data_IF_900749821084
#
_entry.id   IF_900749821084
#
_cell.length_a   1.000
_cell.length_b   1.000
_cell.length_c   1.000
_cell.angle_alpha   90.00
_cell.angle_beta   90.00
_cell.angle_gamma   90.00
#
_symmetry.space_group_name_H-M   'P 1'
#
loop_
_entity.id
_entity.type
_entity.pdbx_description
1 polymer ?
#
# COMPACT_ATOMS: atom_id res chain seq x y z
N UNK A 1 9.92 13.35 -71.92
CA UNK A 1 10.22 11.68 -71.62
C UNK A 1 9.64 11.68 -70.05
N UNK A 2 8.25 11.29 -70.15
CA UNK A 2 7.90 10.16 -69.09
C UNK A 2 7.69 10.94 -67.85
N UNK A 3 6.75 10.88 -66.85
CA UNK A 3 5.29 10.44 -65.97
C UNK A 3 4.93 11.16 -65.40
N UNK A 4 3.08 10.95 -65.34
CA UNK A 4 2.02 10.97 -64.69
C UNK A 4 1.97 10.08 -63.38
N UNK A 5 1.34 10.42 -62.35
CA UNK A 5 1.16 9.55 -61.47
C UNK A 5 0.21 10.51 -60.14
N UNK A 6 -0.86 11.03 -60.76
CA UNK A 6 -2.16 10.74 -60.12
C UNK A 6 -2.75 11.08 -58.77
N UNK A 7 -3.85 11.64 -58.90
CA UNK A 7 -4.88 12.14 -57.51
C UNK A 7 -5.24 10.63 -57.45
N UNK A 8 -5.82 10.87 -55.84
CA UNK A 8 -6.73 9.83 -55.92
C UNK A 8 -7.42 10.30 -54.32
N UNK A 9 -8.92 10.39 -54.02
CA UNK A 9 -9.70 11.69 -53.04
C UNK A 9 -10.26 10.24 -51.72
N UNK A 10 -10.32 11.05 -50.70
CA UNK A 10 -10.62 11.03 -49.73
C UNK A 10 -12.17 10.36 -49.55
N UNK A 11 -12.69 9.28 -49.02
CA UNK A 11 -13.74 9.07 -48.30
C UNK A 11 -14.95 8.12 -49.31
N UNK A 12 -14.98 6.38 -49.14
CA UNK A 12 -16.25 6.16 -48.93
C UNK A 12 -16.43 5.50 -47.86
N UNK A 13 -17.49 5.15 -47.35
CA UNK A 13 -19.02 5.39 -48.00
C UNK A 13 -20.37 4.87 -46.43
N UNK A 14 -20.85 5.48 -45.95
CA UNK A 14 -21.72 4.97 -45.07
C UNK A 14 -22.87 4.83 -45.75
N UNK A 15 -23.14 3.17 -45.83
CA UNK A 15 -24.79 3.41 -46.45
C UNK A 15 -26.00 3.29 -45.39
N UNK A 16 -27.16 3.62 -45.88
CA UNK A 16 -28.53 3.36 -46.21
C UNK A 16 -29.49 4.18 -45.21
N UNK A 17 -29.89 5.20 -45.34
CA UNK A 17 -31.23 5.30 -45.45
C UNK A 17 -32.09 4.66 -46.44
N UNK A 18 -33.60 4.16 -45.32
CA UNK A 18 -34.26 3.61 -45.95
C UNK A 18 -35.53 4.40 -45.45
N UNK A 19 -36.24 4.86 -46.48
CA UNK A 19 -37.60 5.77 -46.45
C UNK A 19 -39.06 4.66 -46.65
N UNK A 20 -39.86 4.93 -45.65
CA UNK A 20 -41.50 4.55 -46.37
C UNK A 20 -42.14 3.47 -46.01
N UNK A 21 -42.87 3.00 -45.52
CA UNK A 21 -44.44 3.65 -45.63
C UNK A 21 -45.27 2.57 -44.35
N UNK A 22 -46.32 3.67 -43.34
CA UNK A 22 -47.07 2.83 -42.65
C UNK A 22 -48.05 1.98 -43.63
N UNK A 23 -48.51 1.20 -43.11
CA UNK A 23 -49.86 0.29 -43.10
C UNK A 23 -49.75 -0.60 -41.94
N UNK A 24 -50.94 -0.31 -41.17
CA UNK A 24 -51.68 -1.25 -40.33
C UNK A 24 -52.39 -2.26 -41.23
N UNK A 25 -52.20 -3.59 -40.63
CA UNK A 25 -53.49 -4.89 -40.65
C UNK A 25 -53.21 -5.76 -39.49
N UNK A 26 -54.48 -5.99 -38.97
CA UNK A 26 -54.45 -6.73 -38.21
C UNK A 26 -54.31 -8.49 -38.42
N UNK A 27 -53.60 -9.56 -37.68
CA UNK A 27 -54.25 -10.72 -37.29
C UNK A 27 -54.10 -11.35 -36.00
N UNK A 28 -54.78 -11.34 -35.59
CA UNK A 28 -54.72 -12.81 -34.82
C UNK A 28 -54.53 -14.64 -34.21
N UNK A 29 -53.33 -14.82 -33.74
CA UNK A 29 -52.62 -15.81 -33.47
C UNK A 29 -52.37 -16.32 -32.50
N UNK A 30 -52.67 -16.89 -31.74
CA UNK A 30 -52.88 -17.50 -30.14
C UNK A 30 -51.56 -18.98 -30.49
N UNK A 31 -50.21 -19.08 -30.07
CA UNK A 31 -49.66 -20.15 -29.42
C UNK A 31 -48.46 -20.51 -28.47
N UNK A 32 -48.86 -21.15 -27.90
CA UNK A 32 -48.34 -21.73 -26.65
C UNK A 32 -46.57 -21.28 -26.17
N UNK A 33 -46.56 -20.99 -25.61
CA UNK A 33 -44.78 -21.18 -24.74
C UNK A 33 -44.83 -22.11 -23.60
N UNK A 34 -44.44 -22.99 -23.24
CA UNK A 34 -43.83 -23.82 -22.24
C UNK A 34 -43.10 -22.68 -21.11
N UNK A 35 -43.72 -23.20 -19.92
CA UNK A 35 -43.20 -21.98 -18.25
C UNK A 35 -41.88 -21.74 -18.47
N UNK A 36 -41.71 -20.58 -17.73
CA UNK A 36 -40.67 -19.93 -17.39
C UNK A 36 -41.44 -19.33 -15.71
N UNK A 37 -41.70 -20.08 -14.45
CA UNK A 37 -42.21 -19.51 -13.40
C UNK A 37 -41.83 -18.53 -13.20
N UNK A 38 -41.79 -17.46 -12.74
CA UNK A 38 -41.57 -15.93 -12.02
C UNK A 38 -41.79 -16.12 -10.89
N UNK A 39 -40.70 -16.31 -9.87
CA UNK A 39 -41.18 -15.97 -8.59
C UNK A 39 -41.36 -14.95 -8.10
N UNK A 40 -41.97 -13.87 -7.61
CA UNK A 40 -41.58 -12.57 -7.20
C UNK A 40 -40.99 -12.73 -6.01
N UNK A 41 -39.95 -11.79 -6.18
CA UNK A 41 -38.92 -11.30 -5.28
C UNK A 41 -39.50 -10.01 -4.23
N UNK A 42 -39.67 -11.16 -2.83
CA UNK A 42 -40.02 -10.39 -1.40
C UNK A 42 -39.18 -9.33 -1.57
N UNK A 43 -39.10 -8.02 -1.48
CA UNK A 43 -37.90 -7.32 -1.03
C UNK A 43 -38.41 -7.28 0.96
N UNK A 44 -37.58 -7.66 1.14
CA UNK A 44 -37.36 -7.79 2.80
C UNK A 44 -36.98 -6.21 3.18
N UNK A 45 -38.16 -5.65 3.94
CA UNK A 45 -38.11 -4.18 4.10
C UNK A 45 -36.69 -3.98 5.39
N UNK A 46 -35.63 -3.37 4.85
CA UNK A 46 -34.81 -3.58 5.78
C UNK A 46 -35.00 -2.04 5.98
N UNK A 47 -35.30 -2.44 7.61
CA UNK A 47 -35.43 -1.65 9.11
C UNK A 47 -33.92 -1.56 9.74
N UNK A 48 -32.94 -0.90 8.92
CA UNK A 48 -31.77 -1.51 9.84
C UNK A 48 -30.94 0.23 9.43
N UNK A 49 -31.06 1.39 10.54
CA UNK A 49 -30.64 2.46 10.89
C UNK A 49 -29.55 2.05 11.57
N UNK A 50 -28.60 1.14 10.86
CA UNK A 50 -26.96 1.39 11.39
C UNK A 50 -26.44 2.26 10.47
N UNK A 51 -25.54 3.22 11.10
CA UNK A 51 -24.77 3.73 10.00
C UNK A 51 -23.88 3.55 9.48
N UNK A 52 -23.54 3.01 8.42
CA UNK A 52 -22.36 2.53 7.75
C UNK A 52 -20.99 3.24 7.92
N UNK A 53 -20.48 2.35 9.61
CA UNK A 53 -19.28 2.60 9.55
C UNK A 53 -18.41 2.45 8.76
N UNK A 54 -17.94 3.03 7.79
CA UNK A 54 -16.48 2.34 6.97
C UNK A 54 -15.53 1.11 7.79
N UNK A 55 -16.16 0.26 7.53
CA UNK A 55 -15.03 -1.04 7.83
C UNK A 55 -13.89 -0.88 7.72
N UNK A 56 -12.80 -0.01 8.32
CA UNK A 56 -11.61 -0.57 8.32
C UNK A 56 -11.88 -2.33 8.37
N UNK A 57 -11.38 -2.86 7.35
CA UNK A 57 -11.64 -3.94 7.59
C UNK A 57 -10.20 -4.31 8.57
N UNK A 58 -10.77 -4.32 10.18
CA UNK A 58 -9.68 -4.95 11.29
C UNK A 58 -9.23 -5.74 10.88
N UNK A 59 -8.21 -6.61 11.51
CA UNK A 59 -7.34 -7.68 11.40
C UNK A 59 -8.01 -8.22 12.71
N UNK A 60 -8.13 -9.74 12.56
CA UNK A 60 -8.66 -10.34 13.84
C UNK A 60 -7.93 -10.65 14.90
N UNK A 61 -6.52 -9.86 14.62
CA UNK A 61 -5.60 -10.05 15.76
C UNK A 61 -5.07 -8.63 15.88
N UNK A 62 -6.63 -7.60 15.91
CA UNK A 62 -6.55 -6.28 16.05
C UNK A 62 -6.29 -5.21 15.36
N UNK A 63 -6.40 -3.37 15.31
CA UNK A 63 -5.49 -2.45 14.54
C UNK A 63 -4.24 -2.22 14.85
N UNK A 64 -4.19 -1.90 13.70
CA UNK A 64 -2.43 -1.47 13.36
C UNK A 64 -2.59 -0.26 12.84
N UNK A 65 -1.29 0.34 13.14
CA UNK A 65 -0.48 1.81 12.24
C UNK A 65 0.44 1.62 11.21
N UNK A 66 0.59 2.10 10.44
CA UNK A 66 2.16 2.26 9.50
C UNK A 66 1.93 3.33 8.61
N UNK A 67 2.97 4.13 8.62
CA UNK A 67 3.07 5.36 7.95
C UNK A 67 3.98 5.31 6.77
N UNK A 68 3.76 6.25 5.64
CA UNK A 68 4.50 6.55 4.90
C UNK A 68 5.75 7.01 4.99
N UNK A 69 7.08 7.32 4.25
CA UNK A 69 7.89 8.04 4.87
C UNK A 69 7.67 9.09 4.45
N UNK A 70 6.50 9.85 3.61
CA UNK A 70 5.96 11.27 3.68
C UNK A 70 5.18 11.91 5.03
N UNK A 71 4.36 10.52 5.78
CA UNK A 71 3.91 11.33 6.48
C UNK A 71 5.31 11.26 7.78
N UNK A 72 5.67 10.56 8.34
CA UNK A 72 7.06 10.54 8.95
C UNK A 72 7.74 12.12 8.75
N UNK A 73 7.68 11.86 7.29
CA UNK A 73 8.84 13.63 7.16
C UNK A 73 8.10 14.42 7.11
N UNK A 74 6.77 14.99 7.47
CA UNK A 74 5.50 15.94 7.26
C UNK A 74 6.41 16.78 8.74
N UNK A 75 6.16 18.03 8.23
CA UNK A 75 6.44 19.39 9.62
C UNK A 75 4.66 18.94 10.50
N UNK A 76 5.71 18.51 11.76
CA UNK A 76 4.97 18.64 13.09
C UNK A 76 3.44 19.79 13.02
N UNK A 77 2.73 19.31 12.82
CA UNK A 77 1.32 20.16 12.59
C UNK A 77 -0.14 19.35 12.93
N UNK A 78 -0.45 20.25 14.25
CA UNK A 78 -1.68 19.36 14.79
C UNK A 78 -1.70 17.71 15.02
N UNK A 79 -2.29 16.74 14.73
CA UNK A 79 -2.64 15.45 14.85
C UNK A 79 -1.78 14.33 13.88
N UNK A 80 -0.71 14.99 13.01
CA UNK A 80 -0.07 14.69 12.09
C UNK A 80 1.04 13.30 12.45
N UNK A 81 1.66 12.98 11.54
CA UNK A 81 2.64 11.74 12.12
C UNK A 81 3.76 12.45 12.11
N UNK A 82 4.50 14.16 12.01
CA UNK A 82 5.67 14.64 12.28
C UNK A 82 5.01 15.00 13.36
N UNK A 83 3.86 14.98 14.06
CA UNK A 83 3.82 15.62 15.57
C UNK A 83 4.35 14.04 16.33
N UNK A 84 3.41 13.43 16.15
CA UNK A 84 3.54 11.84 16.90
C UNK A 84 5.30 11.65 16.97
N UNK A 85 5.96 11.90 15.67
CA UNK A 85 7.40 11.75 15.72
C UNK A 85 7.88 12.34 16.66
N UNK A 86 8.13 13.26 17.09
CA UNK A 86 8.86 14.58 17.86
C UNK A 86 8.44 14.08 18.97
N UNK A 87 7.18 13.73 19.41
CA UNK A 87 6.74 13.67 20.59
C UNK A 87 7.40 12.45 21.73
N UNK A 88 7.37 11.18 20.31
CA UNK A 88 8.13 9.96 20.87
C UNK A 88 8.92 9.81 20.85
N UNK A 89 10.36 10.45 19.60
CA UNK A 89 11.19 9.89 19.46
C UNK A 89 12.27 9.30 20.37
N UNK A 90 12.49 10.25 21.25
CA UNK A 90 13.17 10.50 22.13
C UNK A 90 13.71 8.74 23.19
N UNK A 91 11.87 8.24 23.75
CA UNK A 91 11.81 7.68 24.44
C UNK A 91 11.59 6.50 23.70
N UNK A 92 11.35 6.16 22.72
CA UNK A 92 11.50 5.17 21.56
C UNK A 92 12.58 4.65 20.89
N UNK A 93 13.84 5.67 21.00
CA UNK A 93 14.81 5.82 20.49
C UNK A 93 15.90 6.11 21.46
N UNK A 94 16.25 5.86 22.24
CA UNK A 94 17.08 6.51 23.18
C UNK A 94 18.71 6.47 22.87
N UNK A 95 18.90 5.92 22.20
CA UNK A 95 20.56 5.95 21.44
C UNK A 95 20.41 6.23 19.94
N UNK A 96 19.18 6.90 19.80
CA UNK A 96 18.98 6.92 18.47
C UNK A 96 18.22 5.68 17.03
N UNK A 97 17.76 6.18 16.02
CA UNK A 97 17.53 4.94 15.03
C UNK A 97 18.99 4.90 14.17
N UNK A 98 19.25 3.48 13.82
CA UNK A 98 20.31 3.15 13.21
C UNK A 98 19.56 1.80 12.40
N UNK A 99 20.17 2.60 10.75
CA UNK A 99 19.73 1.10 9.93
C UNK A 99 20.97 0.95 8.96
N UNK A 100 20.85 -0.33 8.57
CA UNK A 100 22.05 -0.77 7.82
C UNK A 100 22.78 -1.91 8.66
N UNK A 101 23.67 -1.77 8.23
CA UNK A 101 24.74 -3.00 9.02
C UNK A 101 25.74 -2.68 8.51
N UNK A 102 26.63 -3.55 7.96
CA UNK A 102 28.45 -2.78 7.43
C UNK A 102 28.74 -1.47 7.50
N UNK A 103 27.52 -0.99 6.49
CA UNK A 103 27.16 0.60 6.13
C UNK A 103 26.02 1.18 6.92
N UNK A 104 26.01 1.94 7.53
CA UNK A 104 24.15 2.63 8.12
C UNK A 104 24.28 4.17 8.52
N UNK A 105 22.99 4.62 8.20
CA UNK A 105 22.40 5.69 8.49
C UNK A 105 22.35 5.53 10.23
N UNK A 106 23.19 6.73 11.06
CA UNK A 106 22.27 7.28 12.30
C UNK A 106 21.64 8.15 12.16
N UNK A 107 20.26 8.32 12.91
CA UNK A 107 19.10 9.68 13.06
C UNK A 107 19.31 9.31 14.60
N UNK A 108 19.81 10.83 14.73
CA UNK A 108 19.97 10.85 16.74
C UNK A 108 19.06 11.68 17.00
N UNK A 109 17.60 12.28 16.55
CA UNK A 109 16.72 12.76 16.07
C UNK A 109 15.68 13.41 15.55
N UNK A 110 14.15 13.63 16.08
CA UNK A 110 12.88 13.60 15.41
C UNK A 110 13.83 14.24 14.42
N UNK A 111 14.09 15.64 14.46
CA UNK A 111 14.29 16.49 13.66
C UNK A 111 15.10 16.40 12.46
N UNK A 112 16.26 15.03 12.98
CA UNK A 112 17.19 14.94 12.26
C UNK A 112 16.23 13.96 11.26
N UNK A 113 15.29 13.41 11.18
CA UNK A 113 14.16 12.24 10.25
C UNK A 113 13.58 13.39 9.53
N UNK A 114 12.78 14.25 10.33
CA UNK A 114 11.95 15.66 9.23
C UNK A 114 12.85 15.72 8.18
N UNK A 115 14.13 16.03 8.19
CA UNK A 115 14.90 17.00 7.72
C UNK A 115 15.30 15.81 6.20
N UNK A 116 15.11 14.45 6.66
CA UNK A 116 15.62 13.51 5.90
C UNK A 116 14.64 13.26 5.12
N UNK A 117 13.48 13.07 5.06
CA UNK A 117 12.45 12.40 4.76
C UNK A 117 11.17 13.33 4.20
N UNK A 118 10.64 12.76 2.99
CA UNK A 118 10.82 11.84 2.44
C UNK A 118 12.17 12.00 1.10
N UNK A 119 12.90 11.00 1.18
CA UNK A 119 14.37 10.93 0.20
C UNK A 119 14.37 9.75 -0.78
N UNK A 120 13.53 10.10 -1.58
CA UNK A 120 13.44 9.79 -3.16
C UNK A 120 14.39 9.38 -4.09
N UNK A 121 14.20 8.97 -5.07
CA UNK A 121 15.58 8.52 -5.96
C UNK A 121 16.05 7.44 -6.44
N UNK A 122 16.47 6.20 -6.73
CA UNK A 122 17.60 5.28 -6.96
C UNK A 122 17.65 4.52 -5.82
N UNK A 123 17.38 3.43 -5.76
CA UNK A 123 17.89 2.16 -4.83
C UNK A 123 19.07 2.12 -4.53
N UNK A 124 19.95 2.32 -3.72
CA UNK A 124 21.68 2.23 -3.93
C UNK A 124 22.07 1.75 -2.34
N UNK A 125 23.14 0.80 -2.64
CA UNK A 125 23.43 0.25 -1.30
C UNK A 125 24.14 1.44 -0.82
N UNK A 126 24.32 1.66 0.44
CA UNK A 126 24.94 2.41 1.29
C UNK A 126 27.17 2.10 1.04
N UNK A 127 27.51 3.04 0.77
CA UNK A 127 29.11 2.72 0.91
C UNK A 127 30.06 3.59 1.34
N UNK A 128 29.14 4.00 2.76
CA UNK A 128 29.79 4.96 4.09
C UNK A 128 28.88 4.78 5.53
N UNK A 129 29.47 4.91 6.30
CA UNK A 129 28.28 5.37 7.36
C UNK A 129 28.10 6.94 7.30
N UNK A 130 26.77 7.11 7.83
CA UNK A 130 26.39 8.44 7.88
C UNK A 130 25.34 8.85 9.38
N UNK A 131 25.53 10.14 9.71
CA UNK A 131 24.74 10.72 10.87
C UNK A 131 24.22 12.15 10.87
N UNK A 132 22.91 11.89 10.82
CA UNK A 132 21.80 12.75 10.42
C UNK A 132 21.88 13.34 9.13
N UNK A 133 22.24 12.23 7.88
CA UNK A 133 22.02 12.94 6.41
C UNK A 133 20.77 13.62 6.20
N UNK A 134 20.76 14.70 5.25
CA UNK A 134 19.62 15.61 4.83
C UNK A 134 19.39 14.92 3.70
N UNK A 135 20.11 14.57 2.56
CA UNK A 135 19.44 14.02 1.55
C UNK A 135 20.51 13.45 1.39
N UNK A 136 20.10 11.83 0.56
CA UNK A 136 20.90 10.86 -0.22
C UNK A 136 20.19 10.48 -1.35
N UNK A 137 19.08 10.70 -1.49
CA UNK A 137 18.56 10.38 -3.13
C UNK A 137 18.46 8.66 -2.96
N UNK A 138 18.03 8.29 -1.48
CA UNK A 138 17.96 6.72 -1.85
C UNK A 138 16.78 5.98 -1.07
N UNK A 139 15.79 5.71 -2.28
CA UNK A 139 14.36 5.59 -1.59
C UNK A 139 14.37 4.47 -0.59
N UNK A 140 15.16 3.67 -0.99
CA UNK A 140 15.38 2.62 0.12
C UNK A 140 15.37 2.50 1.54
N UNK A 141 16.41 3.54 1.38
CA UNK A 141 16.62 4.10 3.16
C UNK A 141 15.96 4.45 3.63
N UNK A 142 14.93 5.59 2.71
CA UNK A 142 13.77 6.35 3.26
C UNK A 142 13.01 5.67 3.78
N UNK A 143 12.53 3.86 1.93
CA UNK A 143 11.51 3.30 3.56
C UNK A 143 11.82 2.50 4.32
N UNK A 144 12.89 2.22 4.84
CA UNK A 144 13.45 1.49 5.69
C UNK A 144 13.63 1.86 7.17
N UNK A 145 13.79 3.69 6.59
CA UNK A 145 13.15 4.18 8.42
C UNK A 145 11.89 4.48 8.58
N UNK A 146 11.29 4.61 7.34
CA UNK A 146 9.74 4.86 7.96
C UNK A 146 8.97 3.44 8.52
N UNK A 147 9.42 2.32 7.93
CA UNK A 147 9.14 0.80 8.55
C UNK A 147 9.79 1.00 9.62
N UNK A 148 10.74 1.08 10.09
CA UNK A 148 11.86 0.63 11.74
C UNK A 148 11.08 2.08 12.74
N UNK A 149 10.46 3.44 11.92
CA UNK A 149 9.47 4.37 13.40
C UNK A 149 8.12 3.52 13.07
N UNK A 150 7.17 2.83 12.07
CA UNK A 150 6.57 2.45 12.36
C UNK A 150 6.64 0.93 13.67
N UNK A 151 7.08 -0.15 12.87
CA UNK A 151 7.71 -1.05 14.43
C UNK A 151 7.96 -0.99 15.74
N UNK A 152 9.01 -0.14 15.56
CA UNK A 152 9.45 0.50 16.87
C UNK A 152 8.36 1.32 17.58
N UNK A 153 7.94 2.29 16.98
CA UNK A 153 6.52 2.51 17.69
C UNK A 153 5.30 1.82 18.04
N UNK A 154 5.34 1.00 17.35
CA UNK A 154 3.85 0.09 17.65
C UNK A 154 4.52 -0.88 19.21
N UNK A 155 5.65 -1.13 18.82
CA UNK A 155 6.36 -1.76 20.33
C UNK A 155 6.53 -1.00 21.65
N UNK A 156 6.89 0.61 21.34
CA UNK A 156 6.48 1.44 22.46
C UNK A 156 5.53 1.87 23.27
N UNK A 157 4.34 2.42 22.18
CA UNK A 157 3.10 2.86 22.68
C UNK A 157 1.98 2.18 22.36
N UNK A 158 2.18 1.43 23.53
CA UNK A 158 0.65 0.69 23.20
C UNK A 158 -0.79 0.77 22.47
N UNK A 159 -0.66 2.08 22.08
CA UNK A 159 -2.05 3.02 21.97
C UNK A 159 -1.77 3.50 20.24
N UNK A 160 -0.56 3.41 20.01
CA UNK A 160 0.08 3.25 18.50
C UNK A 160 -1.04 2.50 17.21
N UNK A 161 -0.70 1.42 17.59
CA UNK A 161 -1.61 0.44 16.67
C UNK A 161 -2.89 -0.07 17.16
N UNK A 162 -2.81 -0.32 18.66
CA UNK A 162 -4.15 -0.38 19.86
C UNK A 162 -3.86 -2.54 19.61
N UNK A 163 -3.15 -3.38 18.27
CA UNK A 163 -3.68 -5.12 19.21
C UNK A 163 -2.50 -5.66 20.11
N UNK A 164 -2.92 -6.14 20.74
CA UNK A 164 -1.70 -7.15 21.50
C UNK A 164 -1.00 -7.71 20.72
N UNK A 165 -0.63 -7.77 19.31
CA UNK A 165 -0.19 -8.71 18.68
C UNK A 165 0.85 -7.70 18.39
N UNK A 166 1.84 -7.54 18.19
CA UNK A 166 3.43 -6.88 17.32
C UNK A 166 3.15 -6.42 16.13
N UNK A 167 3.27 -5.69 15.74
CA UNK A 167 3.09 -5.22 13.59
C UNK A 167 4.75 -5.72 13.63
N UNK A 168 5.56 -5.99 13.77
CA UNK A 168 6.72 -6.94 13.59
C UNK A 168 6.60 -8.22 13.19
N UNK A 169 5.50 -8.60 14.15
CA UNK A 169 5.11 -10.30 13.82
C UNK A 169 4.32 -10.50 12.91
N UNK A 170 3.45 -9.33 12.25
CA UNK A 170 2.89 -9.84 11.12
C UNK A 170 3.21 -10.25 9.86
N UNK A 171 2.23 -11.51 9.33
CA UNK A 171 3.10 -11.74 8.09
C UNK A 171 2.76 -11.10 6.78
N UNK A 172 3.73 -11.06 5.66
CA UNK A 172 3.25 -11.07 4.18
C UNK A 172 2.01 -12.27 3.68
N UNK A 173 1.60 -11.64 2.93
CA UNK A 173 0.59 -12.78 2.42
C UNK A 173 1.17 -13.05 0.61
N UNK A 174 1.17 -12.41 0.10
CA UNK A 174 1.71 -12.46 -1.16
C UNK A 174 3.16 -12.18 -1.57
N UNK A 175 3.60 -12.25 -2.66
CA UNK A 175 4.88 -11.78 -3.51
C UNK A 175 6.33 -12.86 -2.73
N UNK A 176 7.45 -12.72 -3.37
CA UNK A 176 8.42 -13.54 -3.06
C UNK A 176 8.88 -13.04 -1.35
N UNK A 177 8.12 -12.64 -0.47
CA UNK A 177 8.25 -12.30 1.13
C UNK A 177 6.98 -13.28 1.39
N UNK A 178 6.12 -13.87 0.82
CA UNK A 178 5.09 -14.64 1.34
C UNK A 178 5.48 -15.37 2.31
N UNK A 179 5.08 -15.29 4.05
CA UNK A 179 5.17 -16.03 4.92
C UNK A 179 6.61 -15.35 5.92
N UNK A 180 6.88 -14.70 5.40
CA UNK A 180 7.87 -14.08 6.38
C UNK A 180 7.27 -13.04 7.07
N UNK A 181 7.88 -12.50 8.19
CA UNK A 181 7.07 -11.68 9.67
C UNK A 181 7.63 -9.98 8.46
N UNK A 182 7.37 -8.96 9.54
CA UNK A 182 7.63 -7.74 9.18
C UNK A 182 8.55 -7.61 9.54
N UNK A 183 8.93 -8.21 10.48
CA UNK A 183 10.92 -8.15 11.45
C UNK A 183 11.80 -8.82 10.21
N UNK A 184 10.94 -9.73 10.26
CA UNK A 184 12.08 -10.40 9.20
C UNK A 184 12.59 -10.06 7.59
N UNK A 185 11.34 -9.00 6.86
CA UNK A 185 11.91 -8.42 5.71
C UNK A 185 12.44 -7.29 6.15
N UNK A 186 12.45 -6.48 7.14
CA UNK A 186 13.16 -5.67 7.71
C UNK A 186 14.55 -5.54 8.47
N UNK A 187 14.72 -6.74 8.56
CA UNK A 187 16.00 -7.44 8.76
C UNK A 187 16.81 -7.83 7.72
N UNK A 188 16.60 -8.63 6.55
CA UNK A 188 17.06 -8.45 5.66
C UNK A 188 17.11 -7.14 4.77
N UNK A 189 16.23 -6.37 4.89
CA UNK A 189 16.65 -4.98 4.28
C UNK A 189 17.44 -4.22 4.48
N UNK A 190 17.78 -4.17 5.63
CA UNK A 190 19.08 -3.46 6.61
C UNK A 190 20.02 -4.34 6.20
N UNK A 191 20.64 -5.70 5.61
CA UNK A 191 21.24 -6.05 5.19
C UNK A 191 21.53 -5.52 3.72
N UNK A 192 20.89 -5.64 3.09
CA UNK A 192 20.63 -4.97 1.25
C UNK A 192 20.73 -3.51 1.75
N UNK A 193 20.41 -2.79 2.25
CA UNK A 193 21.08 -1.71 2.68
C UNK A 193 21.96 -1.08 2.78
N UNK A 194 22.79 -1.70 4.11
CA UNK A 194 23.96 -2.06 4.41
C UNK A 194 25.44 -2.45 4.15
N UNK A 195 24.73 -3.18 2.88
CA UNK A 195 25.71 -3.96 1.81
C UNK A 195 26.54 -5.06 2.45
N UNK A 196 25.05 -5.95 3.36
CA UNK A 196 25.73 -7.46 4.16
C UNK A 196 25.24 -8.57 3.12
N UNK A 197 25.12 -9.79 2.91
CA UNK A 197 25.41 -10.62 2.06
C UNK A 197 23.50 -11.02 2.08
N UNK A 198 23.01 -10.76 0.56
CA UNK A 198 21.31 -10.65 1.51
C UNK A 198 21.38 -11.54 -0.25
N UNK A 199 20.23 -13.00 -0.11
CA UNK A 199 20.08 -13.51 -1.44
C UNK A 199 18.79 -12.63 -2.62
N UNK A 200 18.24 -10.95 -1.69
CA UNK A 200 17.08 -10.49 -2.32
C UNK A 200 18.25 -9.14 -2.70
N UNK A 201 17.03 -8.37 -4.11
CA UNK A 201 17.33 -7.15 -4.63
C UNK A 201 17.27 -6.33 -3.80
N UNK A 202 17.52 -4.92 -4.54
CA UNK A 202 17.23 -3.63 -4.11
C UNK A 202 15.58 -3.58 -4.47
N UNK A 203 15.52 -3.77 -5.66
CA UNK A 203 14.36 -3.74 -6.11
C UNK A 203 12.75 -4.73 -4.99
N UNK A 204 13.69 -5.57 -5.14
CA UNK A 204 12.42 -6.70 -3.70
C UNK A 204 12.34 -6.04 -2.60
N UNK A 205 13.36 -5.32 -1.85
CA UNK A 205 13.15 -4.82 -0.73
C UNK A 205 12.31 -3.18 -1.05
N UNK A 206 12.28 -2.40 -2.06
CA UNK A 206 11.32 -1.06 -2.11
C UNK A 206 10.01 -1.76 -2.19
N UNK A 207 9.89 -2.44 -2.68
CA UNK A 207 8.35 -3.19 -3.33
C UNK A 207 7.83 -3.68 -2.23
N UNK A 208 8.53 -4.74 -1.34
CA UNK A 208 7.62 -5.32 -0.26
C UNK A 208 7.71 -4.16 1.16
N UNK A 209 8.75 -3.23 1.04
CA UNK A 209 8.52 -2.43 2.46
C UNK A 209 6.83 -1.02 2.12
N UNK A 210 7.75 -0.87 0.62
CA UNK A 210 6.61 0.03 0.42
C UNK A 210 5.06 -0.20 0.56
N UNK A 211 4.98 -1.60 0.74
CA UNK A 211 3.99 -2.40 0.41
C UNK A 211 3.32 -2.45 2.15
N UNK A 212 4.22 -2.35 2.87
CA UNK A 212 4.00 -2.50 4.25
C UNK A 212 3.89 -1.54 4.80
N UNK A 213 4.54 -0.70 4.42
CA UNK A 213 3.97 1.39 4.97
C UNK A 213 3.20 1.75 4.78
N UNK A 214 2.70 1.33 3.73
CA UNK A 214 1.23 1.72 3.00
C UNK A 214 -0.12 0.80 3.38
N UNK A 215 0.65 -0.14 4.35
CA UNK A 215 -1.11 -1.47 4.27
C UNK A 215 -2.06 -0.85 5.60
N UNK A 216 -1.70 0.17 6.89
CA UNK A 216 -2.30 0.50 7.94
C UNK A 216 -1.87 1.89 7.92
N UNK A 217 -1.60 2.74 7.18
CA UNK A 217 -1.75 4.01 6.77
C UNK A 217 -2.52 4.73 7.63
N UNK A 218 -1.92 5.49 8.37
CA UNK A 218 -2.95 6.69 9.89
C UNK A 218 -3.97 5.55 10.59
N UNK A 219 -3.64 4.02 10.54
CA UNK A 219 -4.48 3.34 11.13
C UNK A 219 -5.71 3.64 10.77
N UNK A 220 -6.15 3.99 9.27
CA UNK A 220 -7.53 3.81 8.89
C UNK A 220 -8.01 3.27 7.70
N UNK A 221 -6.66 2.26 7.43
CA UNK A 221 -6.74 1.87 6.13
C UNK A 221 -6.37 0.12 6.05
N UNK A 222 -6.74 -0.97 5.81
CA UNK A 222 -5.73 -1.91 6.11
C UNK A 222 -5.70 -2.54 3.96
N UNK A 223 -4.33 -2.61 3.37
CA UNK A 223 -4.13 -2.33 2.50
C UNK A 223 -4.25 -4.44 2.24
N UNK A 224 -4.81 -5.15 2.72
CA UNK A 224 -4.78 -6.87 2.75
C UNK A 224 -3.11 -7.23 2.17
N UNK A 225 -1.87 -6.55 2.71
CA UNK A 225 -0.88 -7.22 2.34
C UNK A 225 -0.17 -7.93 3.93
N UNK A 226 -0.75 -7.42 4.76
CA UNK A 226 -0.35 -7.92 5.84
C UNK A 226 -1.88 -9.17 6.49
N UNK A 227 -1.29 -10.21 6.96
CA UNK A 227 -1.94 -10.93 8.04
C UNK A 227 -1.98 -11.25 9.68
N UNK A 228 -2.66 -11.64 10.52
CA UNK A 228 -2.17 -11.89 11.71
C UNK A 228 -1.42 -13.60 11.37
N UNK A 229 0.13 -13.44 12.11
CA UNK A 229 0.06 -14.86 12.83
C UNK A 229 -0.87 -15.91 13.18
N UNK A 230 -0.50 -17.13 12.39
CA UNK A 230 -1.52 -18.29 12.29
C UNK A 230 -1.57 -18.81 14.15
N UNK A 231 -2.53 -18.31 14.96
CA UNK A 231 -2.54 -18.81 16.14
C UNK A 231 -2.48 -20.35 16.17
N UNK A 232 -0.86 -20.68 16.41
CA UNK A 232 -0.44 -22.14 16.46
C UNK A 232 -0.62 -23.13 15.29
N UNK A 233 0.94 -23.69 14.91
CA UNK A 233 1.06 -24.43 13.67
C UNK A 233 2.45 -25.26 14.06
N UNK A 234 2.23 -26.56 14.59
CA UNK A 234 2.77 -27.81 14.92
C UNK A 234 4.52 -27.50 15.00
N UNK A 235 5.73 -26.92 16.58
CA UNK A 235 6.78 -27.83 16.16
C UNK A 235 6.29 -28.98 16.35
#
# INVERSE_FOLDING_TARGET
MKQQRELTPELRSAESRFLLKGMAFVATALLLFNGCKKEPAEIATINSLEADSIIVDTLPCGNFRTQTQGGWGSTPQGNNPGTYLHANFAGAFPTGLSVGCTYSLLFTSAQAITDYLPDGGPAIVLTQNYTNPVKLKNVLASQIVALSLSVRFDAYDPAFGGSSVALGDLIIVSGTFAGMSVNAVLAEANKVLGGCISIYTLSDMVEVISSINQNFVDGTINGGFLQCPSEGGPW
#
